data_IF_451457160952
#
_entry.id   IF_451457160952
#
_cell.length_a   1.000
_cell.length_b   1.000
_cell.length_c   1.000
_cell.angle_alpha   90.00
_cell.angle_beta   90.00
_cell.angle_gamma   90.00
#
_symmetry.space_group_name_H-M   'P 1'
#
loop_
_entity.id
_entity.type
_entity.pdbx_description
1 polymer ?
#
# COMPACT_ATOMS: atom_id res chain seq x y z
N UNK A 1 -8.75 10.43 -11.69
CA UNK A 1 -7.77 9.96 -11.35
C UNK A 1 -7.05 10.15 -10.09
N UNK A 2 -6.87 9.40 -9.08
CA UNK A 2 -6.51 10.02 -8.03
C UNK A 2 -4.96 9.95 -8.01
N UNK A 3 -4.43 11.52 -6.92
CA UNK A 3 -3.27 11.44 -6.97
C UNK A 3 -2.69 10.55 -5.68
N UNK A 4 -1.28 10.20 -6.32
CA UNK A 4 -0.59 9.46 -5.12
C UNK A 4 -0.32 9.37 -3.61
N UNK A 5 -0.79 10.38 -3.20
CA UNK A 5 -0.58 10.98 -2.12
C UNK A 5 -2.45 10.49 -1.21
N UNK A 6 -2.87 10.80 -2.15
CA UNK A 6 -4.56 10.34 -1.85
C UNK A 6 -4.62 8.62 -1.92
N UNK A 7 -3.96 7.90 -2.85
CA UNK A 7 -3.64 6.61 -3.17
C UNK A 7 -3.05 6.26 -1.83
N UNK A 8 -1.86 6.61 -1.39
CA UNK A 8 -1.19 6.13 -0.16
C UNK A 8 -1.91 6.14 1.14
N UNK A 9 -2.67 7.55 1.41
CA UNK A 9 -3.54 7.90 2.56
C UNK A 9 -4.88 6.71 2.77
N UNK A 10 -5.59 6.16 1.34
CA UNK A 10 -5.94 5.05 1.57
C UNK A 10 -5.54 4.19 1.79
N UNK A 11 -4.03 3.51 1.23
CA UNK A 11 -3.77 2.57 1.60
C UNK A 11 -3.36 2.29 2.85
N UNK A 12 -2.91 3.19 3.93
CA UNK A 12 -3.19 3.73 5.60
C UNK A 12 -3.93 3.46 6.25
N UNK A 13 -5.25 4.00 5.23
CA UNK A 13 -6.77 4.05 6.46
C UNK A 13 -6.81 2.23 6.28
N UNK A 14 -6.68 1.79 5.49
CA UNK A 14 -7.20 0.20 4.77
C UNK A 14 -6.44 -0.62 5.38
N UNK A 15 -5.29 -0.90 5.94
CA UNK A 15 -4.18 -1.27 6.37
C UNK A 15 -3.83 -0.79 8.53
N UNK A 16 -3.92 0.31 8.59
CA UNK A 16 -4.39 0.31 9.91
C UNK A 16 -5.56 0.59 10.43
N UNK A 17 -6.94 1.21 10.06
CA UNK A 17 -8.23 1.72 10.44
C UNK A 17 -9.34 0.10 10.40
N UNK A 18 -8.91 -0.04 9.36
CA UNK A 18 -9.31 -1.70 8.47
C UNK A 18 -9.06 -2.53 8.77
N UNK A 19 -8.06 -2.92 8.75
CA UNK A 19 -7.26 -4.48 8.77
C UNK A 19 -7.34 -4.86 7.49
N UNK A 20 -7.73 -3.73 6.56
CA UNK A 20 -8.07 -4.36 5.12
C UNK A 20 -6.42 -4.57 4.02
N UNK A 21 -5.74 -6.17 4.31
CA UNK A 21 -4.55 -5.67 3.85
C UNK A 21 -4.54 -6.02 2.83
N UNK A 22 -5.68 -6.70 1.70
CA UNK A 22 -5.82 -6.88 0.79
C UNK A 22 -6.25 -5.49 -0.18
N UNK A 23 -7.14 -4.58 0.40
CA UNK A 23 -7.80 -3.32 -0.52
C UNK A 23 -6.28 -2.53 0.15
N UNK A 24 -5.39 -2.37 0.80
CA UNK A 24 -3.82 -1.64 1.31
C UNK A 24 -3.04 -1.80 0.25
N UNK A 25 -3.03 -3.51 0.27
CA UNK A 25 -1.88 -3.77 -1.39
C UNK A 25 -2.30 -3.07 -2.46
N UNK A 26 -4.01 -3.42 -2.75
CA UNK A 26 -4.47 -2.56 -3.91
C UNK A 26 -4.14 -1.17 -4.07
N UNK A 27 -4.01 -0.41 -2.64
CA UNK A 27 -4.28 0.86 -3.33
C UNK A 27 -2.18 1.39 -3.43
N UNK A 28 -1.25 0.23 -2.28
CA UNK A 28 -0.22 0.78 -2.61
C UNK A 28 0.71 0.01 -4.47
N UNK A 29 -0.15 -0.80 -4.58
CA UNK A 29 0.40 -1.67 -6.28
C UNK A 29 -0.07 -0.30 -7.26
N UNK A 30 -1.29 0.14 -6.91
CA UNK A 30 -1.37 1.78 -8.01
C UNK A 30 -0.61 2.68 -8.00
N UNK A 31 0.08 3.25 -7.29
CA UNK A 31 0.66 3.84 -6.67
C UNK A 31 2.59 3.12 -7.56
N UNK A 32 2.53 2.17 -7.61
CA UNK A 32 3.89 1.49 -8.25
C UNK A 32 3.56 1.95 -9.46
N UNK A 33 1.98 1.16 -10.02
CA UNK A 33 1.97 0.97 -11.46
C UNK A 33 2.08 2.18 -12.28
N UNK A 34 1.61 3.39 -11.47
CA UNK A 34 0.88 4.48 -12.32
C UNK A 34 1.83 5.84 -11.73
N UNK A 35 2.92 5.76 -10.75
CA UNK A 35 3.44 7.07 -10.23
C UNK A 35 4.81 6.59 -9.50
N UNK A 36 5.50 6.06 -10.99
CA UNK A 36 6.74 5.73 -10.49
C UNK A 36 7.76 7.09 -9.98
N UNK A 37 7.41 7.85 -10.11
CA UNK A 37 8.24 9.42 -9.77
C UNK A 37 8.06 9.68 -8.77
N UNK A 38 6.97 9.52 -7.72
CA UNK A 38 6.35 9.73 -6.17
C UNK A 38 7.10 9.69 -5.45
N UNK A 39 6.86 10.51 -4.34
CA UNK A 39 7.69 10.36 -3.23
C UNK A 39 6.89 9.06 -2.23
N UNK A 40 5.97 8.22 -2.24
CA UNK A 40 5.24 7.52 -2.22
C UNK A 40 5.81 5.94 -2.47
N UNK A 41 6.49 6.00 -3.82
CA UNK A 41 6.37 4.74 -4.69
C UNK A 41 7.41 3.81 -3.52
N UNK A 42 8.45 4.47 -3.13
CA UNK A 42 9.32 3.42 -2.02
C UNK A 42 9.15 3.29 -0.69
N UNK A 43 7.89 3.96 0.05
CA UNK A 43 6.82 3.57 0.96
C UNK A 43 5.54 2.93 0.64
N UNK A 44 5.26 2.64 -0.33
CA UNK A 44 4.48 2.05 -0.82
C UNK A 44 4.80 0.80 -1.15
N UNK A 45 6.15 0.45 -2.05
CA UNK A 45 6.74 -0.88 -1.61
C UNK A 45 7.05 -1.53 -0.56
N UNK A 46 7.91 -0.83 0.26
CA UNK A 46 7.95 -1.11 1.86
C UNK A 46 6.58 -1.74 2.38
N UNK A 47 5.46 -1.24 1.94
CA UNK A 47 4.76 -1.36 2.83
C UNK A 47 3.50 -2.82 2.27
N UNK A 48 3.79 -2.77 0.74
CA UNK A 48 3.67 -4.35 0.51
C UNK A 48 4.25 -5.48 0.58
N UNK A 49 5.77 -5.21 1.13
CA UNK A 49 6.32 -5.80 1.23
C UNK A 49 6.37 -7.00 2.92
N UNK A 50 6.09 -5.83 4.17
CA UNK A 50 5.71 -5.62 4.86
C UNK A 50 4.15 -6.71 5.20
N UNK A 51 3.22 -6.53 4.22
CA UNK A 51 1.94 -7.13 4.60
C UNK A 51 2.19 -8.23 3.84
N UNK A 52 3.26 -8.65 3.17
CA UNK A 52 3.38 -10.09 2.47
C UNK A 52 3.76 -11.18 3.81
N UNK A 53 4.77 -10.26 3.97
CA UNK A 53 5.29 -10.94 5.31
C UNK A 53 4.54 -11.40 6.36
N UNK A 54 3.77 -10.39 6.93
CA UNK A 54 2.70 -10.69 8.08
C UNK A 54 1.79 -12.15 7.56
N UNK A 55 1.59 -11.56 6.18
CA UNK A 55 0.90 -13.06 5.86
C UNK A 55 0.90 -13.92 5.25
N UNK A 56 2.50 -13.75 5.47
CA UNK A 56 3.21 -15.02 5.48
C UNK A 56 3.70 -16.23 6.77
N UNK A 57 3.72 -15.06 7.91
CA UNK A 57 3.93 -15.39 9.33
C UNK A 57 3.41 -17.08 9.54
N UNK A 58 3.64 -18.45 9.85
CA UNK A 58 2.87 -19.24 10.43
C UNK A 58 2.44 -19.07 11.54
N UNK A 59 1.71 -19.64 12.34
CA UNK A 59 0.56 -19.11 13.16
C UNK A 59 1.53 -19.86 14.82
#
# INVERSE_FOLDING_TARGET
MFNADILYLLGEIKFYALKDYDGALSAYRNILDNYSNSLYFDKSRQKIEFINELKNRPI
#
